data_IF_746481636831
#
_entry.id   IF_746481636831
#
_cell.length_a   1.000
_cell.length_b   1.000
_cell.length_c   1.000
_cell.angle_alpha   90.00
_cell.angle_beta   90.00
_cell.angle_gamma   90.00
#
_symmetry.space_group_name_H-M   'P 1'
#
loop_
_entity.id
_entity.type
_entity.pdbx_description
1 polymer ?
#
# COMPACT_ATOMS: atom_id res chain seq x y z
N UNK A 1 -53.16 1.10 -45.38
CA UNK A 1 -51.38 1.08 -44.65
C UNK A 1 -51.02 1.31 -43.69
N UNK A 2 -50.75 0.99 -42.42
CA UNK A 2 -50.48 1.85 -41.45
C UNK A 2 -49.29 0.75 -40.39
N UNK A 3 -48.42 -0.21 -40.83
CA UNK A 3 -47.64 -1.22 -40.28
C UNK A 3 -46.61 -0.35 -40.15
N UNK A 4 -46.01 0.52 -41.22
CA UNK A 4 -44.42 0.47 -41.01
C UNK A 4 -43.96 1.66 -39.64
N UNK A 5 -45.39 2.62 -39.42
CA UNK A 5 -45.33 3.93 -38.71
C UNK A 5 -45.07 3.10 -37.15
N UNK A 6 -45.76 1.66 -37.03
CA UNK A 6 -45.64 1.44 -35.51
C UNK A 6 -44.23 0.88 -35.14
N UNK A 7 -43.09 0.20 -36.17
CA UNK A 7 -41.93 -0.20 -36.16
C UNK A 7 -40.68 0.80 -35.71
N UNK A 8 -41.17 1.92 -36.47
CA UNK A 8 -39.98 2.96 -36.43
C UNK A 8 -39.76 3.74 -34.59
N UNK A 9 -41.62 4.19 -34.26
CA UNK A 9 -41.61 4.54 -32.77
C UNK A 9 -40.94 3.32 -31.44
N UNK A 10 -40.66 2.62 -32.16
CA UNK A 10 -40.72 1.26 -30.71
C UNK A 10 -38.79 1.38 -30.96
N UNK A 11 -38.31 1.52 -32.17
CA UNK A 11 -37.05 1.50 -32.42
C UNK A 11 -36.20 2.41 -31.70
N UNK A 12 -37.19 3.90 -31.71
CA UNK A 12 -36.41 5.39 -31.02
C UNK A 12 -36.66 4.83 -29.65
N UNK A 13 -37.24 4.68 -29.30
CA UNK A 13 -37.36 4.42 -27.58
C UNK A 13 -36.83 3.19 -27.54
N UNK A 14 -36.31 2.85 -27.90
CA UNK A 14 -35.39 1.71 -27.23
C UNK A 14 -33.78 2.09 -27.39
N UNK A 15 -33.11 2.92 -28.60
CA UNK A 15 -32.03 3.69 -28.76
C UNK A 15 -32.04 4.70 -27.44
N UNK A 16 -33.46 5.45 -26.98
CA UNK A 16 -33.26 6.34 -26.40
C UNK A 16 -32.93 5.68 -24.68
N UNK A 17 -33.29 4.75 -24.53
CA UNK A 17 -33.16 4.04 -23.46
C UNK A 17 -31.91 3.30 -23.22
N UNK A 18 -31.11 3.47 -24.32
CA UNK A 18 -29.88 2.96 -24.44
C UNK A 18 -29.22 3.48 -24.02
N UNK A 19 -29.10 5.01 -24.78
CA UNK A 19 -28.14 6.29 -24.65
C UNK A 19 -28.09 6.56 -22.95
N UNK A 20 -29.71 6.85 -22.29
CA UNK A 20 -29.70 7.02 -20.91
C UNK A 20 -29.06 5.93 -20.27
N UNK A 21 -29.23 4.64 -20.44
CA UNK A 21 -28.17 3.90 -19.63
C UNK A 21 -26.88 3.76 -19.55
N UNK A 22 -26.67 3.84 -20.97
CA UNK A 22 -24.81 4.26 -21.25
C UNK A 22 -24.40 5.77 -20.16
N UNK A 23 -25.25 6.85 -20.57
CA UNK A 23 -24.93 7.67 -19.82
C UNK A 23 -25.15 7.91 -17.87
N UNK A 24 -26.51 6.63 -17.95
CA UNK A 24 -26.25 6.49 -16.44
C UNK A 24 -24.97 5.89 -15.94
N UNK A 25 -24.31 4.98 -16.60
CA UNK A 25 -23.21 3.85 -16.34
C UNK A 25 -21.98 4.49 -16.53
N UNK A 26 -21.78 6.10 -16.93
CA UNK A 26 -20.92 7.08 -17.34
C UNK A 26 -20.90 7.49 -15.92
N UNK A 27 -21.74 7.95 -15.68
CA UNK A 27 -22.19 8.68 -14.25
C UNK A 27 -22.10 7.56 -12.91
N UNK A 28 -22.32 6.89 -13.17
CA UNK A 28 -21.93 6.29 -11.91
C UNK A 28 -21.02 5.35 -12.01
N UNK A 29 -20.02 5.26 -13.37
CA UNK A 29 -19.29 4.40 -12.50
C UNK A 29 -17.68 5.37 -12.96
N UNK A 30 -17.74 6.41 -12.68
CA UNK A 30 -16.53 7.57 -12.75
C UNK A 30 -16.11 8.17 -11.51
N UNK A 31 -16.49 7.74 -10.33
CA UNK A 31 -15.82 8.07 -9.50
C UNK A 31 -14.66 7.14 -9.09
N UNK A 32 -13.43 6.58 -9.72
CA UNK A 32 -12.21 6.30 -9.69
C UNK A 32 -11.77 7.46 -8.84
N UNK A 33 -11.67 7.59 -7.68
CA UNK A 33 -11.18 8.94 -6.63
C UNK A 33 -9.70 8.65 -7.17
N UNK A 34 -9.54 9.81 -7.53
CA UNK A 34 -8.09 10.40 -7.38
C UNK A 34 -7.13 10.39 -6.84
N UNK A 35 -6.39 8.99 -6.85
CA UNK A 35 -5.98 8.53 -6.13
C UNK A 35 -4.27 9.21 -6.54
N UNK A 36 -3.68 9.94 -5.92
CA UNK A 36 -3.07 11.07 -5.49
C UNK A 36 -1.89 9.91 -5.50
N UNK A 37 -0.88 10.36 -7.08
CA UNK A 37 0.43 9.40 -7.43
C UNK A 37 1.13 9.61 -5.79
N UNK A 38 1.94 8.30 -5.54
CA UNK A 38 2.26 7.96 -4.45
C UNK A 38 3.61 7.61 -4.72
N UNK A 39 4.65 8.61 -4.62
CA UNK A 39 6.25 8.36 -4.39
C UNK A 39 6.39 7.29 -3.32
N UNK A 40 7.31 6.32 -3.74
CA UNK A 40 7.75 5.16 -3.00
C UNK A 40 9.37 5.04 -3.06
N UNK A 41 10.06 5.64 -1.62
CA UNK A 41 11.30 5.74 -1.59
C UNK A 41 12.14 4.51 -1.02
N UNK A 42 12.52 3.42 -1.62
CA UNK A 42 13.49 2.50 -0.72
C UNK A 42 14.41 2.94 0.30
N UNK A 43 14.54 2.77 1.37
CA UNK A 43 15.32 3.09 2.17
C UNK A 43 16.38 2.13 2.95
N UNK A 44 15.98 1.00 3.32
CA UNK A 44 17.11 0.04 3.64
C UNK A 44 16.61 -1.28 3.06
N UNK A 45 17.32 -1.92 2.42
CA UNK A 45 17.27 -3.48 2.41
C UNK A 45 17.99 -4.23 3.20
N UNK A 46 17.68 -5.14 3.74
CA UNK A 46 18.04 -6.55 5.02
C UNK A 46 17.61 -7.59 4.87
N UNK A 47 19.03 -8.25 3.62
CA UNK A 47 18.49 -9.74 3.33
C UNK A 47 18.62 -10.49 4.93
N UNK A 48 17.69 -11.57 4.56
CA UNK A 48 17.87 -12.44 5.69
C UNK A 48 19.23 -13.65 5.55
N UNK A 49 20.39 -13.52 6.61
CA UNK A 49 21.03 -14.70 6.59
C UNK A 49 21.42 -15.44 5.70
N UNK A 50 20.60 -16.46 4.89
CA UNK A 50 20.67 -17.02 4.02
C UNK A 50 19.88 -17.09 2.84
N UNK A 51 19.31 -15.60 2.76
CA UNK A 51 18.83 -15.45 1.63
C UNK A 51 17.66 -15.36 0.91
N UNK A 52 16.68 -16.31 1.56
CA UNK A 52 15.60 -16.84 1.08
C UNK A 52 14.40 -15.73 1.65
N UNK A 53 15.25 -14.89 2.52
CA UNK A 53 13.73 -13.42 2.73
C UNK A 53 14.56 -12.31 2.61
N UNK A 54 14.47 -10.90 2.56
CA UNK A 54 14.78 -9.86 2.40
C UNK A 54 13.24 -8.89 3.17
N UNK A 55 14.21 -8.30 4.34
CA UNK A 55 13.15 -6.85 4.89
C UNK A 55 13.39 -5.76 4.14
N UNK A 56 12.66 -5.01 3.60
CA UNK A 56 12.53 -3.85 2.63
C UNK A 56 12.20 -2.59 3.74
N UNK A 57 12.80 -1.45 3.62
CA UNK A 57 12.23 -0.36 4.40
C UNK A 57 11.94 0.53 3.42
N UNK A 58 10.35 1.38 3.54
CA UNK A 58 10.17 2.10 2.22
C UNK A 58 9.69 3.69 2.87
N UNK A 59 10.07 4.37 2.00
CA UNK A 59 9.13 6.00 2.39
C UNK A 59 8.25 6.27 1.40
N UNK A 60 6.88 6.42 1.67
CA UNK A 60 5.80 6.57 1.15
C UNK A 60 4.82 7.68 1.33
N UNK A 61 5.34 8.58 -0.09
CA UNK A 61 4.51 9.88 0.25
C UNK A 61 3.50 10.29 -0.90
N UNK A 62 2.53 10.06 -0.25
CA UNK A 62 0.93 10.13 -1.05
C UNK A 62 0.54 11.69 -0.87
N UNK A 63 0.95 12.78 -1.58
CA UNK A 63 1.03 14.21 -1.20
C UNK A 63 2.11 14.56 -0.27
N UNK A 64 1.24 15.90 0.73
CA UNK A 64 2.17 16.72 1.57
C UNK A 64 1.37 16.17 3.00
N UNK A 65 0.37 15.68 3.30
CA UNK A 65 -0.67 14.73 3.87
C UNK A 65 -0.44 13.06 4.54
N UNK A 66 -0.21 12.71 3.63
CA UNK A 66 -0.11 11.22 3.74
C UNK A 66 1.53 10.81 3.33
N UNK A 67 2.49 11.01 4.57
CA UNK A 67 3.85 10.47 4.53
C UNK A 67 3.85 8.96 5.33
N UNK A 68 4.51 8.10 5.24
CA UNK A 68 4.52 6.91 5.84
C UNK A 68 5.62 6.25 5.54
N UNK A 69 6.35 5.74 6.88
CA UNK A 69 7.57 4.90 6.65
C UNK A 69 6.95 3.21 6.75
N UNK A 70 7.18 2.49 6.04
CA UNK A 70 6.77 0.88 5.70
C UNK A 70 7.99 0.22 5.79
N UNK A 71 7.61 -1.05 6.59
CA UNK A 71 8.20 -2.21 6.53
C UNK A 71 7.86 -3.37 5.73
N UNK A 72 7.85 -3.73 4.91
CA UNK A 72 7.62 -4.92 3.61
C UNK A 72 8.61 -6.29 3.90
N UNK A 73 8.03 -7.24 4.28
CA UNK A 73 9.00 -9.08 4.20
C UNK A 73 8.47 -9.21 2.63
N UNK A 74 9.69 -9.79 2.30
CA UNK A 74 9.49 -10.62 0.88
C UNK A 74 10.35 -11.85 0.99
N UNK A 75 10.21 -12.95 0.24
CA UNK A 75 10.55 -14.54 -0.04
C UNK A 75 11.53 -13.85 -1.28
N UNK A 76 12.32 -14.50 -1.26
CA UNK A 76 13.61 -14.30 -2.48
C UNK A 76 13.64 -15.80 -3.04
N UNK A 77 13.02 -16.23 -4.14
CA UNK A 77 13.29 -17.51 -4.60
C UNK A 77 12.64 -19.11 -4.57
N UNK A 78 11.93 -19.23 -4.32
CA UNK A 78 11.16 -20.65 -5.06
C UNK A 78 9.41 -20.30 -5.33
N UNK A 79 9.29 -20.57 -6.13
CA UNK A 79 7.45 -20.20 -6.65
C UNK A 79 6.42 -19.21 -6.38
N UNK A 80 6.51 -18.70 -5.47
CA UNK A 80 5.91 -17.67 -4.61
C UNK A 80 6.71 -16.20 -4.37
N UNK A 81 6.77 -15.57 -5.17
CA UNK A 81 7.48 -13.97 -4.69
C UNK A 81 6.07 -13.35 -4.23
N UNK A 82 6.01 -13.65 -2.75
CA UNK A 82 5.27 -12.60 -1.66
C UNK A 82 6.06 -11.34 -1.11
N UNK A 83 5.19 -9.99 -0.99
CA UNK A 83 5.79 -9.11 -0.25
C UNK A 83 4.62 -8.44 0.05
N UNK A 84 4.75 -8.28 1.50
CA UNK A 84 3.60 -8.04 2.24
C UNK A 84 4.23 -6.86 3.66
N UNK A 85 3.68 -5.80 3.99
CA UNK A 85 3.82 -4.73 4.63
C UNK A 85 3.82 -4.70 6.13
N UNK A 86 4.07 -5.30 6.90
CA UNK A 86 4.57 -5.82 8.07
C UNK A 86 4.29 -4.55 9.51
N UNK A 87 5.10 -3.61 9.06
CA UNK A 87 5.02 -2.05 9.86
C UNK A 87 4.49 -1.09 8.71
N UNK A 88 4.04 0.17 9.17
CA UNK A 88 3.51 0.93 8.95
C UNK A 88 3.53 2.36 9.91
N UNK A 89 4.08 3.24 9.58
CA UNK A 89 4.17 4.04 10.53
C UNK A 89 3.96 6.03 9.54
N UNK A 90 3.17 6.99 10.10
CA UNK A 90 3.93 8.30 9.90
C UNK A 90 5.03 8.42 10.19
N UNK A 91 5.57 8.97 8.95
CA UNK A 91 6.91 9.66 8.89
C UNK A 91 7.09 10.65 9.80
N UNK A 92 7.97 11.03 10.33
CA UNK A 92 8.36 12.39 11.62
C UNK A 92 8.23 13.36 10.47
N UNK A 93 7.55 14.51 10.89
CA UNK A 93 7.67 16.05 10.20
C UNK A 93 8.84 16.42 11.26
N UNK A 94 9.66 16.42 10.11
CA UNK A 94 10.92 17.79 11.03
C UNK A 94 10.32 19.45 11.09
N UNK A 95 11.45 19.97 11.85
CA UNK A 95 10.34 21.71 12.03
C UNK A 95 11.45 22.03 10.98
N UNK A 96 10.64 22.70 10.21
CA UNK A 96 10.49 23.44 8.91
C UNK A 96 9.79 23.09 7.54
N UNK A 97 8.78 21.51 7.90
CA UNK A 97 8.10 21.34 6.48
C UNK A 97 8.46 20.39 5.70
N UNK A 98 10.14 19.67 6.16
CA UNK A 98 11.07 18.90 5.47
C UNK A 98 10.13 17.08 6.35
N UNK A 99 10.53 16.21 5.11
CA UNK A 99 10.35 15.19 5.50
C UNK A 99 11.33 14.59 6.50
N UNK A 100 11.06 13.64 7.09
CA UNK A 100 11.85 12.79 8.02
C UNK A 100 11.52 11.30 8.33
N UNK A 101 12.35 10.57 7.27
CA UNK A 101 12.26 9.45 7.57
C UNK A 101 12.41 9.19 9.47
N UNK A 102 11.17 7.68 9.61
CA UNK A 102 11.06 7.24 10.44
C UNK A 102 12.55 6.24 10.99
N UNK A 103 13.53 6.53 11.77
CA UNK A 103 14.27 5.74 12.20
C UNK A 103 13.94 4.39 12.80
N UNK A 104 14.32 3.19 11.83
CA UNK A 104 13.84 1.67 12.34
C UNK A 104 15.05 1.35 12.50
N UNK A 105 15.22 0.04 12.99
CA UNK A 105 16.23 -0.71 13.25
C UNK A 105 15.66 -2.60 12.94
N UNK A 106 16.22 -2.97 11.94
CA UNK A 106 15.98 -4.36 11.24
C UNK A 106 17.04 -5.23 11.65
N UNK A 107 16.89 -6.03 12.21
CA UNK A 107 17.84 -7.62 12.55
C UNK A 107 17.16 -8.85 12.42
N UNK A 108 17.66 -9.36 11.30
CA UNK A 108 17.56 -10.97 11.28
C UNK A 108 18.09 -11.66 12.19
N UNK A 109 17.68 -12.42 13.56
CA UNK A 109 18.35 -13.33 14.30
C UNK A 109 18.47 -14.65 13.52
N UNK A 110 17.70 -14.93 12.58
CA UNK A 110 18.10 -16.02 11.98
C UNK A 110 17.07 -16.00 10.40
N UNK A 111 16.87 -16.73 9.72
CA UNK A 111 16.26 -17.23 8.31
C UNK A 111 14.44 -16.67 8.46
N UNK A 112 14.23 -16.82 9.69
CA UNK A 112 12.84 -17.07 9.74
C UNK A 112 12.50 -16.04 11.32
N UNK A 113 13.54 -15.54 11.56
CA UNK A 113 12.94 -14.40 13.05
C UNK A 113 13.75 -12.95 12.34
N UNK A 114 12.65 -11.87 12.39
CA UNK A 114 13.08 -10.75 12.03
C UNK A 114 12.82 -9.93 13.40
N UNK A 115 13.57 -9.18 13.71
CA UNK A 115 13.19 -8.29 15.05
C UNK A 115 13.43 -6.91 14.49
N UNK A 116 12.13 -5.88 14.16
CA UNK A 116 12.18 -4.39 14.08
C UNK A 116 11.71 -3.57 15.75
N UNK A 117 13.41 -3.21 15.67
CA UNK A 117 12.52 -1.98 16.06
C UNK A 117 12.58 -0.43 16.28
N UNK A 118 11.58 0.04 17.09
CA UNK A 118 11.14 1.16 16.34
C UNK A 118 10.90 2.58 17.55
N UNK A 119 10.98 3.79 17.46
CA UNK A 119 10.93 4.48 18.78
C UNK A 119 9.66 4.93 19.59
N UNK A 120 10.04 5.52 20.68
CA UNK A 120 8.83 5.03 21.48
C UNK A 120 7.80 5.95 21.43
N UNK A 121 6.79 5.66 21.54
CA UNK A 121 5.08 7.05 21.23
C UNK A 121 4.73 7.02 19.24
N UNK A 122 5.61 6.11 18.59
CA UNK A 122 4.98 6.00 17.93
C UNK A 122 4.13 5.08 16.91
N UNK A 123 2.62 6.11 16.51
CA UNK A 123 1.48 5.31 16.63
C UNK A 123 1.84 4.53 14.90
N UNK A 124 1.45 3.06 15.11
CA UNK A 124 2.09 2.30 14.08
C UNK A 124 1.01 1.37 13.74
N UNK A 125 0.48 0.92 12.72
CA UNK A 125 -0.38 -0.32 11.73
C UNK A 125 0.68 -1.84 12.05
N UNK A 126 0.60 -2.25 12.64
CA UNK A 126 1.58 -3.66 12.57
C UNK A 126 0.57 -4.85 12.46
N UNK A 127 0.92 -5.30 11.85
CA UNK A 127 0.24 -6.74 11.53
C UNK A 127 0.70 -8.01 12.24
N UNK A 128 0.05 -9.37 12.14
CA UNK A 128 0.43 -10.34 13.02
C UNK A 128 2.05 -10.81 12.65
N UNK A 129 2.43 -11.26 13.91
CA UNK A 129 3.32 -11.45 14.25
C UNK A 129 4.49 -12.47 13.77
N UNK A 130 3.76 -13.18 11.80
CA UNK A 130 3.99 -13.98 11.16
C UNK A 130 3.62 -13.67 10.37
N UNK A 131 4.72 -13.62 8.98
CA UNK A 131 3.93 -13.46 6.89
C UNK A 131 4.71 -14.41 6.85
N UNK A 132 4.06 -15.55 5.97
CA UNK A 132 4.55 -16.70 5.55
C UNK A 132 5.38 -17.39 6.96
N UNK A 133 6.69 -18.04 6.07
CA UNK A 133 7.21 -18.51 7.72
C UNK A 133 8.39 -17.81 8.68
N UNK A 134 8.26 -16.12 8.07
CA UNK A 134 9.15 -15.42 8.58
C UNK A 134 7.95 -14.88 9.84
N UNK A 135 8.81 -15.19 11.38
CA UNK A 135 8.19 -14.34 12.74
C UNK A 135 8.84 -13.10 13.05
N UNK A 136 7.98 -11.82 13.22
CA UNK A 136 8.34 -10.52 13.31
C UNK A 136 8.21 -10.48 14.89
N UNK A 137 8.99 -9.48 15.43
CA UNK A 137 8.90 -9.39 16.68
C UNK A 137 9.08 -7.89 16.50
N UNK A 138 8.35 -7.00 17.46
CA UNK A 138 8.18 -5.36 17.28
C UNK A 138 8.83 -5.22 19.00
N UNK A 139 10.01 -4.35 18.69
CA UNK A 139 10.27 -3.54 20.23
C UNK A 139 10.65 -2.03 19.88
N UNK A 140 9.83 -1.97 20.83
CA UNK A 140 10.15 -0.17 21.11
C UNK A 140 10.90 0.33 22.11
N UNK A 141 11.63 1.03 21.36
CA UNK A 141 12.87 2.03 22.06
C UNK A 141 12.64 2.96 22.70
N UNK A 142 13.49 3.40 23.63
CA UNK A 142 13.49 5.01 23.98
C UNK A 142 14.79 5.98 23.22
N UNK A 143 14.08 7.16 22.71
CA UNK A 143 14.86 7.97 22.37
C UNK A 143 15.53 7.20 20.76
N UNK A 144 16.04 8.62 19.54
CA UNK A 144 16.59 8.32 18.76
C UNK A 144 17.71 6.99 18.58
N UNK A 145 16.86 5.93 16.97
CA UNK A 145 17.65 4.92 17.05
C UNK A 145 19.13 5.67 16.68
N UNK A 146 20.58 5.27 17.43
CA UNK A 146 21.43 5.49 17.31
C UNK A 146 22.51 5.07 15.63
#
# INVERSE_FOLDING_TARGET
MPIVAKGVVGLLAAFGALQLAGLLFLMAGGATGYVAPCSVYPVMDVPSPGGGARATVENRRCGDRDQRTDVSVSANGLASDWSQTVFSAPSAIANAGSYAPLQLRLTWLDDTHLEIRYPRGVKNDMREGRVGDVHINYTEVEGSLP
#
